data_IF_786622343122
#
_entry.id   IF_786622343122
#
_cell.length_a   1.000
_cell.length_b   1.000
_cell.length_c   1.000
_cell.angle_alpha   90.00
_cell.angle_beta   90.00
_cell.angle_gamma   90.00
#
_symmetry.space_group_name_H-M   'P 1'
#
loop_
_entity.id
_entity.type
_entity.pdbx_description
1 polymer ?
#
# COMPACT_ATOMS: atom_id res chain seq x y z
N UNK A 1 23.00 10.16 -10.41
CA UNK A 1 22.57 9.31 -9.71
C UNK A 1 21.36 9.47 -9.19
N UNK A 2 20.46 8.20 -9.69
CA UNK A 2 18.92 9.17 -9.64
C UNK A 2 18.27 8.04 -8.00
N UNK A 3 18.29 9.08 -6.99
CA UNK A 3 17.86 8.55 -6.04
C UNK A 3 16.28 8.40 -5.94
N UNK A 4 16.27 7.24 -7.02
CA UNK A 4 14.20 6.78 -7.00
C UNK A 4 14.38 6.27 -5.55
N UNK A 5 13.48 6.09 -4.64
CA UNK A 5 13.67 5.50 -3.31
C UNK A 5 12.88 4.06 -3.94
N UNK A 6 11.93 4.19 -5.50
CA UNK A 6 11.72 2.49 -5.92
C UNK A 6 12.49 1.90 -6.25
N UNK A 7 13.67 2.47 -6.47
CA UNK A 7 14.70 1.58 -7.19
C UNK A 7 15.24 0.77 -6.39
N UNK A 8 16.04 1.16 -5.26
CA UNK A 8 15.92 0.86 -3.51
C UNK A 8 15.29 -0.09 -3.34
N UNK A 9 14.11 -0.28 -3.60
CA UNK A 9 12.91 -1.33 -2.99
C UNK A 9 13.07 -2.81 -3.87
N UNK A 10 13.36 -2.60 -5.44
CA UNK A 10 13.90 -3.96 -6.17
C UNK A 10 15.16 -4.68 -5.80
N UNK A 11 15.92 -3.68 -5.39
CA UNK A 11 17.36 -3.86 -4.77
C UNK A 11 17.44 -4.67 -3.55
N UNK A 12 16.09 -4.30 -2.74
CA UNK A 12 15.79 -5.02 -1.43
C UNK A 12 14.80 -6.37 -1.64
N UNK A 13 14.48 -6.29 -2.49
CA UNK A 13 13.11 -7.63 -2.48
C UNK A 13 13.78 -9.02 -1.93
N UNK A 14 15.18 -9.43 -1.75
CA UNK A 14 15.61 -10.98 -1.61
C UNK A 14 15.61 -10.13 0.23
N UNK A 15 16.01 -9.22 0.63
CA UNK A 15 15.87 -8.79 2.27
C UNK A 15 14.89 -8.46 2.56
N UNK A 16 13.62 -8.20 1.91
CA UNK A 16 12.43 -7.99 2.45
C UNK A 16 11.73 -9.86 2.34
N UNK A 17 11.78 -10.08 1.81
CA UNK A 17 11.55 -12.17 1.93
C UNK A 17 12.73 -12.49 3.15
N UNK A 18 13.32 -12.32 3.21
CA UNK A 18 13.97 -13.26 4.57
C UNK A 18 14.46 -12.15 5.84
N UNK A 19 14.02 -10.98 6.03
CA UNK A 19 13.78 -10.24 6.83
C UNK A 19 12.90 -9.33 7.54
N UNK A 20 12.03 -9.63 6.37
CA UNK A 20 10.70 -8.58 6.44
C UNK A 20 9.54 -9.38 7.40
N UNK A 21 8.37 -8.59 7.34
CA UNK A 21 7.43 -8.95 8.25
C UNK A 21 6.14 -8.74 7.07
N UNK A 22 5.04 -9.63 7.19
CA UNK A 22 4.05 -9.38 6.60
C UNK A 22 3.05 -8.58 7.64
N UNK A 23 2.41 -7.63 6.90
CA UNK A 23 0.85 -7.10 7.04
C UNK A 23 -0.02 -6.55 6.29
N UNK A 24 -1.04 -6.12 7.10
CA UNK A 24 -1.97 -6.11 5.99
C UNK A 24 -1.73 -4.35 5.11
N UNK A 25 -2.56 -4.33 4.13
CA UNK A 25 -2.48 -3.20 3.40
C UNK A 25 -3.38 -2.82 2.98
N UNK A 26 -3.96 -1.84 2.68
CA UNK A 26 -5.39 -0.90 1.90
C UNK A 26 -4.31 -0.32 0.76
N UNK A 27 -5.32 -0.42 -0.33
CA UNK A 27 -5.17 0.87 -1.50
C UNK A 27 -5.54 2.00 -0.91
N UNK A 28 -5.45 3.00 -1.42
CA UNK A 28 -5.39 4.10 -1.54
C UNK A 28 -5.54 5.13 -2.76
N UNK A 29 -4.62 4.82 -3.91
CA UNK A 29 -4.45 5.11 -4.90
C UNK A 29 -3.95 4.18 -5.72
N UNK A 30 -4.31 3.77 -7.13
CA UNK A 30 -3.07 3.17 -8.14
C UNK A 30 -3.28 4.24 -9.39
N UNK A 31 -2.21 3.98 -10.29
CA UNK A 31 -2.46 4.16 -11.43
C UNK A 31 -3.80 2.83 -12.23
N UNK A 32 -4.55 3.88 -13.11
CA UNK A 32 -5.83 3.08 -13.55
C UNK A 32 -5.45 1.91 -14.83
N UNK A 33 -4.10 2.02 -15.02
CA UNK A 33 -3.67 0.54 -16.06
C UNK A 33 -3.25 -0.46 -14.96
N UNK A 34 -3.05 -0.29 -13.66
CA UNK A 34 -3.03 -1.56 -12.46
C UNK A 34 -4.19 -2.78 -13.04
N UNK A 35 -5.48 -1.59 -12.92
CA UNK A 35 -6.78 -2.49 -12.89
C UNK A 35 -7.26 -3.37 -14.37
N UNK A 36 -6.14 -3.46 -15.17
CA UNK A 36 -6.55 -4.02 -16.84
C UNK A 36 -5.22 -4.69 -16.77
N UNK A 37 -5.19 -6.03 -17.71
CA UNK A 37 -3.84 -6.51 -18.22
C UNK A 37 -3.08 -5.62 -18.63
N UNK A 38 -1.80 -6.16 -18.66
CA UNK A 38 -0.60 -5.00 -18.98
C UNK A 38 0.59 -5.60 -18.47
N UNK A 39 1.96 -5.00 -19.29
CA UNK A 39 2.88 -5.87 -18.81
C UNK A 39 3.80 -4.84 -17.92
N UNK A 40 3.44 -3.75 -17.41
CA UNK A 40 4.28 -2.62 -17.04
C UNK A 40 3.47 -2.55 -16.02
N UNK A 41 4.73 -2.59 -14.38
CA UNK A 41 4.57 -2.32 -13.40
C UNK A 41 4.32 -0.84 -13.18
N UNK A 42 3.74 -0.28 -11.98
CA UNK A 42 2.59 0.94 -11.71
C UNK A 42 2.83 1.47 -10.38
N UNK A 43 3.11 2.64 -9.89
CA UNK A 43 3.13 3.28 -8.92
C UNK A 43 1.99 2.98 -8.17
N UNK A 44 1.18 2.79 -6.61
CA UNK A 44 0.29 2.76 -6.13
C UNK A 44 1.03 3.59 -4.53
N UNK A 45 -0.33 4.71 -3.91
CA UNK A 45 -0.50 4.44 -2.72
C UNK A 45 -1.09 3.61 -1.91
N UNK A 46 -0.38 3.05 -0.72
CA UNK A 46 -1.23 1.99 0.23
C UNK A 46 -1.08 2.56 1.33
N UNK A 47 -1.89 2.42 2.16
CA UNK A 47 -1.69 2.44 3.50
C UNK A 47 -1.54 0.97 4.47
N UNK A 48 -0.45 0.68 5.79
CA UNK A 48 -0.41 -0.24 5.68
C UNK A 48 -0.80 0.27 7.61
N UNK A 49 -0.75 -0.96 8.28
CA UNK A 49 -0.25 -0.65 9.62
C UNK A 49 1.32 -1.61 9.67
N UNK A 50 2.33 -1.00 10.71
CA UNK A 50 3.51 -1.55 10.89
C UNK A 50 3.44 -2.58 12.31
N UNK A 51 1.81 -2.73 12.89
CA UNK A 51 1.86 -3.91 13.85
C UNK A 51 1.08 -4.63 13.07
N UNK A 52 1.76 -6.16 13.21
CA UNK A 52 0.85 -7.24 12.32
C UNK A 52 -0.40 -7.59 13.08
N UNK A 53 -0.62 -7.97 14.45
CA UNK A 53 -2.06 -8.08 14.98
C UNK A 53 -3.07 -7.08 14.73
N UNK A 54 -2.64 -6.03 14.33
CA UNK A 54 -3.53 -5.06 14.22
C UNK A 54 -4.47 -4.93 13.05
N UNK A 55 -5.92 -5.56 12.97
CA UNK A 55 -6.41 -5.72 11.99
C UNK A 55 -6.75 -6.55 11.52
N UNK A 56 -6.03 -8.32 11.81
CA UNK A 56 -5.97 -9.06 11.13
C UNK A 56 -7.27 -9.76 11.10
N UNK A 57 -8.39 -9.34 12.29
CA UNK A 57 -9.76 -9.49 12.44
C UNK A 57 -10.68 -8.84 11.54
N UNK A 58 -10.16 -7.54 11.00
CA UNK A 58 -10.77 -6.61 10.90
C UNK A 58 -10.35 -5.59 9.71
N UNK A 59 -9.36 -6.17 8.88
CA UNK A 59 -8.90 -5.84 7.16
C UNK A 59 -9.62 -4.35 6.71
N UNK A 60 -11.03 -4.87 6.74
CA UNK A 60 -11.95 -3.52 6.35
C UNK A 60 -11.90 -2.30 7.21
N UNK A 61 -11.25 -1.89 8.53
CA UNK A 61 -10.98 -1.06 8.84
C UNK A 61 -10.53 -0.49 7.82
N UNK A 62 -9.09 -1.04 8.05
CA UNK A 62 -8.05 -0.19 6.96
C UNK A 62 -8.54 0.35 5.81
N UNK A 63 -9.22 -0.32 5.27
CA UNK A 63 -10.09 0.07 4.00
C UNK A 63 -10.76 1.19 4.03
N UNK A 64 -11.58 1.07 5.06
CA UNK A 64 -12.65 2.80 5.49
C UNK A 64 -11.25 3.83 5.80
N UNK A 65 -10.35 3.15 6.53
CA UNK A 65 -9.20 4.70 6.54
C UNK A 65 -8.89 4.83 4.94
N UNK A 66 -8.01 4.16 4.29
CA UNK A 66 -7.57 4.24 3.17
C UNK A 66 -8.58 5.14 1.82
N UNK A 67 -10.24 4.77 1.90
CA UNK A 67 -11.03 5.37 1.78
C UNK A 67 -11.14 7.12 1.80
N UNK A 68 -11.26 7.58 3.26
CA UNK A 68 -11.23 8.28 4.08
C UNK A 68 -9.97 9.29 3.59
N UNK A 69 -8.82 9.08 3.59
CA UNK A 69 -7.40 9.22 2.77
C UNK A 69 -7.55 9.58 1.54
N UNK A 70 -8.22 8.77 0.41
CA UNK A 70 -8.39 8.96 -0.89
C UNK A 70 -9.44 10.30 -1.15
N UNK A 71 -10.28 10.15 -0.11
CA UNK A 71 -11.06 11.40 0.04
C UNK A 71 -10.80 12.72 0.18
N UNK A 72 -9.76 12.68 0.66
CA UNK A 72 -9.11 14.72 0.74
C UNK A 72 -8.40 14.71 -0.90
N UNK A 73 -7.99 14.09 -1.75
CA UNK A 73 -7.44 14.11 -2.90
C UNK A 73 -7.81 15.33 -3.67
N UNK A 74 -7.12 16.11 -3.89
CA UNK A 74 -6.95 17.73 -4.91
C UNK A 74 -7.90 18.50 -3.73
N UNK A 75 -7.84 18.55 -2.28
CA UNK A 75 -8.95 19.41 -1.46
C UNK A 75 -7.84 20.32 -1.42
N UNK A 76 -8.35 21.37 -0.98
CA UNK A 76 -7.34 22.46 0.17
C UNK A 76 -8.51 22.55 1.59
N UNK A 77 -7.47 21.79 2.67
CA UNK A 77 -8.14 22.15 3.87
C UNK A 77 -7.89 22.60 4.48
N UNK A 78 -8.47 22.95 5.90
CA UNK A 78 -8.44 23.81 6.97
C UNK A 78 -7.76 22.99 8.12
N UNK A 79 -7.88 21.48 7.60
CA UNK A 79 -6.98 20.72 8.90
C UNK A 79 -5.71 20.05 8.46
N UNK A 80 -4.11 21.21 9.57
CA UNK A 80 -3.10 20.63 8.63
C UNK A 80 -2.89 19.09 8.84
N UNK A 81 -3.33 18.75 9.65
CA UNK A 81 -2.98 16.96 9.81
C UNK A 81 -3.32 16.17 8.52
N UNK A 82 -4.60 16.66 7.88
CA UNK A 82 -4.85 15.86 6.74
C UNK A 82 -4.34 16.50 5.63
N UNK A 83 -4.28 17.80 5.41
CA UNK A 83 -3.49 18.91 4.42
C UNK A 83 -1.99 17.94 3.62
N UNK A 84 -1.03 17.61 4.46
CA UNK A 84 -0.24 16.18 3.84
C UNK A 84 -0.68 15.15 3.14
N UNK A 85 -1.79 14.94 3.13
CA UNK A 85 -2.41 13.48 2.84
C UNK A 85 -2.76 13.92 1.07
N UNK A 86 -3.59 15.06 1.06
CA UNK A 86 -4.31 15.84 0.09
C UNK A 86 -3.06 16.32 -0.44
N UNK A 87 -1.70 16.46 -0.69
CA UNK A 87 -0.78 17.06 -1.21
C UNK A 87 0.01 16.11 -1.68
N UNK A 88 0.42 14.58 -1.06
CA UNK A 88 0.85 13.47 -1.24
C UNK A 88 0.00 13.19 -2.72
N UNK A 89 -1.45 12.82 -2.32
CA UNK A 89 -2.37 11.77 -3.57
C UNK A 89 -2.01 12.89 -4.33
N UNK A 90 -2.22 14.24 -4.62
CA UNK A 90 -1.68 15.11 -6.23
C UNK A 90 -0.54 15.00 -6.93
N UNK A 91 0.81 14.50 -5.95
CA UNK A 91 2.14 14.56 -6.59
C UNK A 91 2.37 13.66 -6.81
N UNK A 92 2.27 13.13 -8.46
CA UNK A 92 2.60 11.61 -8.73
C UNK A 92 4.44 11.83 -9.06
N UNK A 93 4.82 12.62 -9.08
CA UNK A 93 6.54 12.47 -9.05
C UNK A 93 7.27 12.66 -7.77
N UNK A 94 7.00 13.13 -6.61
CA UNK A 94 7.52 12.78 -5.45
C UNK A 94 6.71 11.42 -4.88
N UNK A 95 8.13 10.89 -4.35
CA UNK A 95 8.07 9.58 -3.40
C UNK A 95 7.95 9.86 -2.01
N UNK A 96 6.66 9.54 -1.05
CA UNK A 96 6.21 10.06 0.09
C UNK A 96 6.50 8.43 0.58
N UNK A 97 7.33 8.34 1.46
CA UNK A 97 7.97 6.94 2.10
C UNK A 97 7.36 7.21 3.72
N UNK A 98 6.60 6.01 4.25
CA UNK A 98 6.12 6.31 5.37
C UNK A 98 5.24 7.32 6.33
N UNK A 99 4.27 7.98 5.61
CA UNK A 99 4.18 8.74 6.40
C UNK A 99 3.33 8.75 7.21
N UNK A 100 3.45 9.09 8.57
CA UNK A 100 2.71 8.65 9.61
C UNK A 100 1.32 8.69 9.37
N UNK A 101 0.32 8.22 9.93
CA UNK A 101 -1.21 8.05 9.52
C UNK A 101 -2.15 8.65 11.04
N UNK A 102 -2.39 9.84 10.93
CA UNK A 102 -2.69 10.48 12.19
C UNK A 102 -3.62 9.18 13.05
N UNK A 103 -3.22 9.35 14.17
CA UNK A 103 -3.57 7.96 15.41
C UNK A 103 -5.29 8.47 15.79
N UNK A 104 -5.79 9.05 15.57
CA UNK A 104 -7.61 9.31 15.25
C UNK A 104 -8.00 8.71 14.50
N UNK A 105 -7.22 8.31 13.48
CA UNK A 105 -7.95 7.89 12.12
C UNK A 105 -7.86 6.03 12.51
N UNK A 106 -7.11 5.97 13.25
CA UNK A 106 -6.65 4.59 13.24
C UNK A 106 -6.42 4.02 14.67
N UNK A 107 -7.61 4.78 15.17
CA UNK A 107 -7.40 4.56 17.10
C UNK A 107 -6.16 3.79 17.57
N UNK A 108 -4.74 4.90 17.44
CA UNK A 108 -3.85 4.57 17.79
C UNK A 108 -2.60 3.53 17.47
N UNK A 109 -3.30 2.54 16.42
CA UNK A 109 -2.06 1.68 15.10
C UNK A 109 -1.43 2.49 14.82
N UNK A 110 -0.17 1.94 14.78
CA UNK A 110 0.91 2.47 14.15
C UNK A 110 0.95 2.52 12.21
N UNK A 111 0.25 3.03 11.89
CA UNK A 111 -0.37 3.16 10.40
C UNK A 111 0.56 4.41 9.95
N UNK A 112 0.57 3.75 8.47
CA UNK A 112 1.62 4.95 7.53
C UNK A 112 1.10 4.70 5.83
N UNK A 113 0.96 5.89 5.60
CA UNK A 113 1.24 5.44 3.83
C UNK A 113 2.11 5.91 3.28
N UNK A 114 2.53 4.84 2.01
CA UNK A 114 3.38 4.88 1.54
C UNK A 114 3.38 5.03 -0.17
N UNK A 115 4.39 5.59 -1.03
CA UNK A 115 4.51 4.90 -1.88
C UNK A 115 4.59 3.28 -2.56
N UNK A 116 4.72 2.37 -3.32
CA UNK A 116 5.01 1.14 -3.76
C UNK A 116 4.87 1.17 -5.68
N UNK A 117 5.73 0.02 -5.81
CA UNK A 117 6.01 0.33 -7.47
C UNK A 117 4.96 -1.45 -6.98
N UNK A 118 3.49 -1.48 -7.72
CA UNK A 118 2.64 -2.60 -7.85
C UNK A 118 3.25 -3.41 -8.57
N UNK A 119 4.38 -4.48 -8.53
CA UNK A 119 4.70 -5.66 -9.40
C UNK A 119 4.16 -6.50 -9.96
N UNK A 120 3.66 -6.25 -11.09
CA UNK A 120 2.29 -7.12 -11.32
C UNK A 120 2.15 -8.87 -11.55
N UNK A 121 3.96 -9.44 -11.22
CA UNK A 121 4.25 -10.70 -10.78
C UNK A 121 3.50 -10.86 -9.89
N UNK A 122 3.87 -10.07 -8.54
CA UNK A 122 3.13 -10.58 -7.43
C UNK A 122 1.52 -10.25 -6.81
N UNK A 123 1.16 -9.96 -7.94
CA UNK A 123 -0.68 -9.88 -7.65
C UNK A 123 -1.06 -11.09 -8.56
N UNK A 124 -2.31 -12.06 -7.84
CA UNK A 124 -3.18 -12.59 -8.76
C UNK A 124 -3.36 -12.44 -10.02
N UNK A 125 -4.22 -13.26 -10.92
CA UNK A 125 -4.12 -12.76 -12.38
C UNK A 125 -3.43 -11.09 -13.00
N UNK A 126 -2.55 -10.85 -11.94
CA UNK A 126 -1.74 -9.61 -12.80
C UNK A 126 -1.90 -8.50 -12.97
N UNK A 127 -3.24 -7.92 -12.08
CA UNK A 127 -4.33 -7.12 -11.77
C UNK A 127 -4.74 -6.86 -10.36
N UNK A 128 -4.50 -5.55 -10.09
CA UNK A 128 -5.30 -5.24 -8.97
C UNK A 128 -6.70 -4.98 -8.78
N UNK A 129 -6.89 -5.76 -8.51
CA UNK A 129 -9.03 -6.36 -8.27
C UNK A 129 -9.27 -5.85 -7.41
N UNK A 130 -8.55 -5.99 -6.12
CA UNK A 130 -8.61 -6.10 -4.67
C UNK A 130 -7.63 -5.06 -3.88
N UNK A 131 -8.56 -3.95 -3.12
CA UNK A 131 -7.83 -2.92 -2.46
C UNK A 131 -7.12 -3.64 -1.27
N UNK A 132 -7.63 -4.84 -0.77
CA UNK A 132 -6.56 -4.85 0.66
C UNK A 132 -6.20 -6.49 0.04
N UNK A 133 -4.27 -6.21 0.32
CA UNK A 133 -3.50 -7.26 0.07
C UNK A 133 -2.26 -7.52 1.26
N UNK A 134 -1.69 -8.45 1.31
CA UNK A 134 -0.77 -8.56 2.60
C UNK A 134 0.61 -7.70 1.75
N UNK A 135 1.17 -7.41 2.78
CA UNK A 135 2.41 -6.44 2.10
C UNK A 135 3.35 -6.75 3.22
N UNK A 136 4.79 -6.70 2.85
CA UNK A 136 5.66 -7.23 3.08
C UNK A 136 6.77 -5.69 3.93
N UNK A 137 6.96 -5.54 4.64
CA UNK A 137 7.45 -4.41 5.35
C UNK A 137 8.98 -5.01 5.80
N UNK A 138 10.07 -3.89 6.18
CA UNK A 138 11.11 -4.15 6.98
C UNK A 138 11.16 -2.56 7.96
N UNK A 139 10.92 -3.08 9.18
CA UNK A 139 10.59 -1.83 10.05
C UNK A 139 11.39 -0.52 10.69
N UNK A 140 13.10 -1.65 10.10
CA UNK A 140 14.14 -0.40 10.37
C UNK A 140 14.45 0.59 8.96
N UNK A 141 13.77 0.06 7.98
CA UNK A 141 13.90 0.99 6.71
C UNK A 141 12.27 1.30 6.06
N UNK A 142 12.29 2.12 4.97
CA UNK A 142 11.65 2.36 3.52
C UNK A 142 11.52 0.99 2.67
N UNK A 143 11.96 0.22 3.01
CA UNK A 143 11.61 -1.36 2.05
C UNK A 143 10.49 -1.77 2.64
N UNK A 144 9.53 -1.81 1.27
CA UNK A 144 8.57 -2.37 1.38
C UNK A 144 7.67 -3.26 0.17
N UNK A 145 7.14 -4.10 0.25
CA UNK A 145 6.28 -4.50 -1.54
C UNK A 145 5.34 -5.61 -0.79
N UNK A 146 4.03 -5.21 -2.15
CA UNK A 146 3.64 -6.35 -1.84
C UNK A 146 3.94 -7.79 -1.60
N UNK A 147 3.45 -8.53 -1.14
CA UNK A 147 3.98 -10.10 -0.57
C UNK A 147 3.60 -10.91 -1.75
N UNK A 148 4.55 -11.24 -2.75
CA UNK A 148 4.25 -12.23 -3.65
C UNK A 148 3.18 -13.25 -3.65
N UNK A 149 2.43 -13.14 -4.61
CA UNK A 149 1.00 -14.18 -4.83
C UNK A 149 0.96 -16.10 -4.18
N UNK A 150 1.98 -16.21 -4.80
CA UNK A 150 2.53 -17.23 -4.47
C UNK A 150 2.70 -17.86 -3.50
N UNK A 151 2.78 -16.77 -2.30
CA UNK A 151 2.50 -17.26 -0.52
C UNK A 151 1.66 -16.33 -0.16
N UNK A 152 0.88 -16.31 -0.65
CA UNK A 152 -1.05 -16.02 -0.02
C UNK A 152 -1.42 -17.23 0.39
N UNK A 153 -2.09 -17.31 1.33
CA UNK A 153 -3.42 -18.64 1.97
C UNK A 153 -4.31 -18.51 0.20
N UNK A 154 -4.72 -19.90 0.16
CA UNK A 154 -5.96 -20.24 -0.58
C UNK A 154 -7.18 -19.41 -0.38
N UNK A 155 -7.37 -18.81 0.61
CA UNK A 155 -8.62 -18.44 1.05
C UNK A 155 -8.37 -16.91 0.36
N UNK A 156 -7.36 -15.94 0.45
CA UNK A 156 -7.52 -14.41 -0.07
C UNK A 156 -7.02 -14.96 -1.64
N UNK A 157 -6.31 -15.84 -1.77
CA UNK A 157 -6.09 -16.09 -3.31
C UNK A 157 -7.74 -16.65 -4.20
N UNK A 158 -8.69 -16.85 -3.88
CA UNK A 158 -9.47 -17.32 -3.75
C UNK A 158 -10.77 -15.56 -4.34
N UNK A 159 -10.94 -15.31 -3.04
CA UNK A 159 -11.46 -14.03 -2.89
C UNK A 159 -11.01 -13.15 -3.88
N UNK A 160 -9.51 -12.98 -4.35
CA UNK A 160 -9.19 -12.19 -5.35
C UNK A 160 -10.33 -11.76 -6.52
N UNK A 161 -10.69 -13.24 -6.71
CA UNK A 161 -11.66 -13.72 -8.16
C UNK A 161 -12.56 -13.13 -8.28
N UNK A 162 -13.23 -12.74 -7.39
CA UNK A 162 -14.77 -12.05 -7.08
C UNK A 162 -15.65 -11.03 -7.23
N UNK A 163 -14.39 -9.76 -6.49
CA UNK A 163 -14.94 -8.52 -6.55
C UNK A 163 -14.17 -7.66 -7.32
N UNK A 164 -15.34 -6.90 -7.78
CA UNK A 164 -15.12 -5.71 -9.09
C UNK A 164 -14.16 -4.69 -8.04
N UNK A 165 -13.24 -4.14 -8.19
CA UNK A 165 -12.54 -2.91 -7.50
C UNK A 165 -13.80 -1.67 -7.30
#
# INVERSE_FOLDING_TARGET
>A
MSDDPLLGIIEQQDLLLEKGIVVWASLVQANQLLFKPGRYDHPAVVLYCADPESFDDQPDELRAVARKLYSVKGKLLADPVLQPFANMLCRELSREMRMPVPPSLVDGAPAYCTDVIVARRHLPARTLDHPLFPLVILPTCDATMILPSRFWPDELLSAWVGVPA
#
